data_IF_377404144218
#
_entry.id   IF_377404144218
#
_cell.length_a   1.000
_cell.length_b   1.000
_cell.length_c   1.000
_cell.angle_alpha   90.00
_cell.angle_beta   90.00
_cell.angle_gamma   90.00
#
_symmetry.space_group_name_H-M   'P 1'
#
loop_
_entity.id
_entity.type
_entity.pdbx_description
1 polymer ?
#
# COMPACT_ATOMS: atom_id res chain seq x y z
N UNK A 1 19.98 12.24 -7.90
CA UNK A 1 18.21 13.12 -7.78
C UNK A 1 17.76 13.66 -6.51
N UNK A 2 17.25 14.67 -6.36
CA UNK A 2 16.89 15.56 -5.03
C UNK A 2 15.46 15.55 -4.58
N UNK A 3 14.39 15.26 -4.10
CA UNK A 3 13.25 15.47 -4.24
C UNK A 3 12.63 16.18 -2.82
N UNK A 4 12.19 17.03 -2.76
CA UNK A 4 11.70 18.06 -1.40
C UNK A 4 10.12 17.27 -1.07
N UNK A 5 10.37 17.45 0.42
CA UNK A 5 9.50 17.06 0.71
C UNK A 5 8.64 18.22 1.80
N UNK A 6 7.97 19.08 1.58
CA UNK A 6 7.30 19.81 2.40
C UNK A 6 6.28 19.14 3.36
N UNK A 7 6.40 19.93 4.32
CA UNK A 7 5.56 19.69 5.77
C UNK A 7 5.23 21.06 6.44
N UNK A 8 3.71 21.37 6.50
CA UNK A 8 3.10 22.27 7.06
C UNK A 8 2.25 21.67 8.02
N UNK A 9 2.10 22.60 8.96
CA UNK A 9 1.73 22.27 10.08
C UNK A 9 0.73 23.40 11.31
N UNK A 10 -0.24 23.25 11.86
CA UNK A 10 -0.69 23.84 13.02
C UNK A 10 -1.61 23.71 14.11
N UNK A 11 -0.96 23.80 15.41
CA UNK A 11 -1.82 24.15 16.37
C UNK A 11 -2.44 25.78 16.70
N UNK A 12 -3.70 24.88 17.34
CA UNK A 12 -4.46 25.96 17.93
C UNK A 12 -4.94 25.71 19.22
N UNK A 13 -4.77 26.47 19.86
CA UNK A 13 -5.10 26.29 21.35
C UNK A 13 -6.60 27.18 21.35
N UNK A 14 -7.89 26.29 21.31
CA UNK A 14 -8.98 27.30 21.06
C UNK A 14 -9.73 27.63 22.13
N UNK A 15 -9.83 26.63 23.49
CA UNK A 15 -9.57 27.18 24.73
C UNK A 15 -8.65 26.35 25.63
N UNK A 16 -8.97 26.58 26.70
CA UNK A 16 -7.08 25.55 27.96
C UNK A 16 -8.03 24.44 27.76
N UNK A 17 -9.27 23.86 27.38
CA UNK A 17 -9.30 22.54 27.71
C UNK A 17 -9.44 21.58 26.13
N UNK A 18 -9.57 22.71 24.65
CA UNK A 18 -9.10 22.10 23.61
C UNK A 18 -8.22 22.71 22.68
N UNK A 19 -7.48 21.63 21.95
CA UNK A 19 -6.85 22.03 21.41
C UNK A 19 -6.97 21.41 19.69
N UNK A 20 -7.26 22.01 18.71
CA UNK A 20 -7.14 21.75 17.20
C UNK A 20 -6.05 21.75 16.80
N UNK A 21 -5.54 20.57 16.24
CA UNK A 21 -4.37 20.35 15.46
C UNK A 21 -4.57 19.92 13.49
N UNK A 22 -3.59 20.28 12.68
CA UNK A 22 -3.54 20.40 11.62
C UNK A 22 -2.43 20.19 10.73
N UNK A 23 -2.06 19.01 9.44
CA UNK A 23 -0.75 19.24 9.28
C UNK A 23 -1.22 18.43 7.65
N UNK A 24 -0.36 18.84 6.36
CA UNK A 24 -0.26 18.60 5.31
C UNK A 24 1.20 18.24 4.84
N UNK A 25 1.42 17.47 4.57
CA UNK A 25 3.03 16.81 3.87
C UNK A 25 2.74 15.66 2.66
N UNK A 26 3.81 16.05 1.62
CA UNK A 26 4.45 15.52 0.69
C UNK A 26 5.27 14.03 1.28
N UNK A 27 5.38 12.93 0.91
CA UNK A 27 6.67 12.04 0.82
C UNK A 27 6.38 11.66 -0.20
N UNK A 28 7.69 10.92 -0.45
CA UNK A 28 8.06 10.43 -1.40
C UNK A 28 9.10 9.40 -1.18
N UNK A 29 8.74 7.58 -2.38
CA UNK A 29 9.41 6.53 -2.81
C UNK A 29 10.30 6.35 -3.69
N UNK A 30 11.56 6.37 -3.78
CA UNK A 30 12.17 6.00 -4.85
C UNK A 30 12.11 4.25 -5.20
N UNK A 31 12.39 4.08 -6.35
CA UNK A 31 12.59 2.31 -7.05
C UNK A 31 13.67 1.53 -5.91
N UNK A 32 13.79 0.29 -5.62
CA UNK A 32 15.14 -0.23 -5.04
C UNK A 32 15.87 -0.43 -6.05
N UNK A 33 16.77 -0.10 -5.93
CA UNK A 33 17.52 -1.25 -6.95
C UNK A 33 17.03 -2.31 -7.78
N UNK A 34 17.23 -2.90 -6.83
CA UNK A 34 16.84 -4.48 -7.25
C UNK A 34 15.34 -4.52 -8.01
N UNK A 35 14.33 -3.65 -7.68
CA UNK A 35 12.90 -3.12 -9.05
C UNK A 35 13.45 -2.67 -10.25
N UNK A 36 15.02 -1.89 -10.21
CA UNK A 36 15.28 -1.17 -11.67
C UNK A 36 16.37 -2.11 -12.00
N UNK A 37 17.06 -3.25 -11.37
CA UNK A 37 18.38 -3.69 -11.97
C UNK A 37 18.19 -5.24 -12.25
N UNK A 38 17.24 -6.02 -11.23
CA UNK A 38 17.65 -7.86 -11.02
C UNK A 38 16.32 -8.20 -11.32
N UNK A 39 16.59 -8.77 -12.14
CA UNK A 39 14.83 -10.42 -12.21
C UNK A 39 15.24 -11.52 -11.72
N UNK A 40 14.11 -11.54 -10.35
CA UNK A 40 14.25 -12.48 -9.52
C UNK A 40 13.10 -13.61 -10.24
N UNK A 41 13.80 -14.95 -9.64
CA UNK A 41 12.92 -16.08 -10.25
C UNK A 41 12.29 -16.78 -9.27
N UNK A 42 10.57 -17.05 -8.81
CA UNK A 42 10.34 -17.78 -7.57
C UNK A 42 9.51 -19.10 -8.00
N UNK A 43 8.85 -20.01 -7.64
CA UNK A 43 8.42 -21.27 -7.67
C UNK A 43 6.61 -20.19 -7.42
N UNK A 44 5.56 -20.46 -8.40
CA UNK A 44 4.49 -19.96 -8.13
C UNK A 44 3.21 -21.20 -8.57
N UNK A 45 2.14 -21.31 -7.94
CA UNK A 45 1.36 -22.26 -8.10
C UNK A 45 0.43 -21.50 -9.03
N UNK A 46 0.13 -21.75 -9.92
CA UNK A 46 -0.81 -21.38 -11.39
C UNK A 46 -1.88 -22.20 -11.82
N UNK A 47 -2.94 -21.99 -11.88
CA UNK A 47 -4.00 -22.57 -12.58
C UNK A 47 -3.77 -22.15 -14.27
N UNK A 48 -3.82 -22.97 -15.06
CA UNK A 48 -3.69 -22.36 -16.07
C UNK A 48 -4.91 -22.51 -16.90
N UNK A 49 -4.86 -22.16 -18.55
CA UNK A 49 -6.22 -22.08 -18.96
C UNK A 49 -5.88 -22.19 -20.32
N UNK A 50 -7.23 -22.87 -20.93
CA UNK A 50 -6.86 -22.82 -22.73
C UNK A 50 -7.52 -21.52 -23.15
N UNK A 51 -7.15 -21.50 -24.49
CA UNK A 51 -7.38 -20.23 -25.26
C UNK A 51 -8.91 -19.75 -25.06
N UNK A 52 -9.69 -20.39 -24.73
CA UNK A 52 -11.22 -20.74 -24.88
C UNK A 52 -11.61 -19.52 -23.15
N UNK A 53 -10.59 -19.70 -22.61
CA UNK A 53 -10.57 -19.11 -20.88
C UNK A 53 -10.92 -20.73 -20.27
N UNK A 54 -11.07 -21.74 -20.69
CA UNK A 54 -11.44 -23.08 -20.01
C UNK A 54 -10.30 -23.29 -18.84
N UNK A 55 -10.36 -23.14 -17.41
CA UNK A 55 -9.47 -24.06 -16.62
C UNK A 55 -8.69 -25.07 -17.08
N UNK A 56 -7.91 -25.59 -17.10
CA UNK A 56 -6.87 -26.54 -16.94
C UNK A 56 -7.09 -27.66 -15.23
N UNK A 57 -7.25 -28.69 -15.62
CA UNK A 57 -7.06 -29.43 -14.57
C UNK A 57 -6.05 -29.07 -13.46
N UNK A 58 -5.99 -29.22 -12.47
CA UNK A 58 -5.37 -28.70 -11.13
C UNK A 58 -4.54 -27.69 -11.58
N UNK A 59 -3.21 -26.86 -10.25
CA UNK A 59 -2.31 -25.94 -10.05
C UNK A 59 -0.93 -26.25 -11.09
N UNK A 60 -0.22 -25.82 -11.40
CA UNK A 60 0.84 -26.23 -12.32
C UNK A 60 1.84 -25.52 -11.30
N UNK A 61 3.16 -26.05 -10.38
CA UNK A 61 4.19 -25.43 -9.92
C UNK A 61 4.72 -24.18 -10.74
N UNK A 62 5.09 -23.68 -11.52
CA UNK A 62 5.83 -23.03 -12.62
C UNK A 62 6.45 -21.64 -12.02
N UNK A 63 7.77 -22.02 -12.50
CA UNK A 63 8.99 -20.40 -12.66
C UNK A 63 8.12 -19.24 -12.84
N UNK A 64 8.13 -18.26 -12.18
CA UNK A 64 7.52 -16.53 -11.95
C UNK A 64 8.82 -15.83 -11.93
N UNK A 65 9.22 -15.56 -13.30
CA UNK A 65 10.14 -14.12 -13.42
C UNK A 65 9.72 -12.78 -13.44
N UNK A 66 9.74 -12.43 -12.06
CA UNK A 66 9.62 -10.63 -11.56
C UNK A 66 10.80 -10.29 -13.04
N UNK A 67 10.53 -9.10 -13.71
CA UNK A 67 11.65 -9.25 -14.90
C UNK A 67 11.50 -7.24 -13.75
N UNK A 68 13.01 -6.86 -13.67
CA UNK A 68 13.02 -5.39 -13.11
C UNK A 68 12.27 -4.54 -14.31
N UNK A 69 12.27 -3.19 -13.90
CA UNK A 69 11.91 -2.09 -15.00
C UNK A 69 12.81 -1.34 -14.67
N UNK A 70 13.65 -0.77 -15.60
CA UNK A 70 13.94 0.83 -15.26
C UNK A 70 13.27 1.93 -15.32
N UNK A 71 12.72 1.84 -16.18
CA UNK A 71 11.63 2.83 -16.13
C UNK A 71 10.19 3.19 -14.94
N UNK A 72 10.74 2.89 -13.72
CA UNK A 72 9.38 3.33 -12.56
C UNK A 72 10.25 4.73 -12.24
N UNK A 73 8.91 5.26 -11.99
CA UNK A 73 8.71 6.46 -11.48
C UNK A 73 8.75 6.56 -9.84
N UNK A 74 9.10 7.43 -9.40
CA UNK A 74 9.42 7.43 -7.63
C UNK A 74 7.63 7.50 -7.38
N UNK A 75 7.36 6.05 -6.09
CA UNK A 75 5.63 6.61 -5.52
C UNK A 75 6.07 7.95 -5.32
N UNK A 76 4.78 8.57 -4.81
CA UNK A 76 4.54 9.91 -4.04
C UNK A 76 3.27 9.82 -3.41
N UNK A 77 3.22 10.56 -2.38
CA UNK A 77 1.85 10.39 -1.52
C UNK A 77 1.70 12.44 -1.19
N UNK A 78 0.35 12.51 -0.93
CA UNK A 78 0.11 13.56 -0.10
C UNK A 78 -0.97 13.25 1.12
N UNK A 79 -0.50 13.37 2.20
CA UNK A 79 -1.38 13.17 3.64
C UNK A 79 -1.40 14.76 4.15
N UNK A 80 -2.91 14.59 3.94
CA UNK A 80 -3.41 15.11 5.29
C UNK A 80 -4.09 14.73 6.56
N UNK A 81 -3.51 15.37 7.73
CA UNK A 81 -4.38 15.08 9.15
C UNK A 81 -5.04 15.74 10.02
N UNK A 82 -5.49 15.97 10.22
CA UNK A 82 -6.72 17.00 11.02
C UNK A 82 -7.14 16.35 12.68
N UNK A 83 -6.70 17.06 13.81
CA UNK A 83 -7.27 16.14 14.79
C UNK A 83 -7.84 17.63 16.19
N UNK A 84 -8.58 16.91 16.74
CA UNK A 84 -8.49 17.34 17.75
C UNK A 84 -8.09 16.94 19.42
N UNK A 85 -7.75 18.00 20.68
CA UNK A 85 -7.70 17.05 22.02
C UNK A 85 -8.32 17.91 22.78
N UNK A 86 -9.44 17.25 23.39
CA UNK A 86 -10.45 18.05 24.35
C UNK A 86 -10.21 17.50 25.49
N UNK A 87 -10.02 18.12 26.77
CA UNK A 87 -9.24 17.43 28.32
C UNK A 87 -10.01 18.79 28.76
N UNK A 88 -12.01 18.11 29.43
CA UNK A 88 -12.35 19.05 29.84
C UNK A 88 -12.29 19.09 31.87
N UNK A 89 -12.02 17.93 32.15
CA UNK A 89 -10.63 17.95 33.38
C UNK A 89 -9.79 17.28 33.57
N UNK A 90 -9.34 17.39 34.74
CA UNK A 90 -8.01 16.42 34.73
C UNK A 90 -8.38 14.79 34.73
N UNK A 91 -9.15 14.51 34.85
CA UNK A 91 -9.64 13.02 34.56
C UNK A 91 -10.12 12.42 33.43
N UNK A 92 -10.63 13.11 32.09
CA UNK A 92 -11.16 12.92 30.97
C UNK A 92 -9.96 13.31 29.91
N UNK A 93 -9.67 12.89 28.79
CA UNK A 93 -9.25 13.18 27.77
C UNK A 93 -9.47 12.59 26.43
N UNK A 94 -9.84 13.08 25.54
CA UNK A 94 -10.66 12.58 24.32
C UNK A 94 -9.08 12.99 22.92
N UNK A 95 -9.30 12.23 21.92
CA UNK A 95 -7.89 12.37 21.30
C UNK A 95 -9.13 12.17 19.58
N UNK A 96 -9.30 12.83 18.94
CA UNK A 96 -9.95 12.58 17.74
C UNK A 96 -8.96 13.19 15.87
N UNK A 97 -8.41 12.13 15.47
CA UNK A 97 -8.15 12.63 14.40
C UNK A 97 -8.91 12.12 12.87
N UNK A 98 -8.99 12.87 11.97
CA UNK A 98 -8.88 12.15 10.30
C UNK A 98 -7.72 12.39 9.85
N UNK A 99 -7.06 11.65 9.13
CA UNK A 99 -6.47 11.38 8.21
C UNK A 99 -6.62 10.94 6.74
N UNK A 100 -5.95 11.64 5.73
CA UNK A 100 -6.33 10.64 4.55
C UNK A 100 -4.96 10.94 3.83
N UNK A 101 -4.40 9.95 2.91
CA UNK A 101 -3.69 9.83 2.24
C UNK A 101 -3.81 9.34 0.86
N UNK A 102 -2.79 10.36 0.11
CA UNK A 102 -3.68 9.93 -1.24
C UNK A 102 -1.86 9.42 -1.75
N UNK A 103 -1.90 8.38 -2.65
CA UNK A 103 -1.21 7.60 -3.32
C UNK A 103 -0.78 7.74 -4.56
N UNK A 104 0.23 8.00 -5.57
CA UNK A 104 0.25 8.18 -6.89
C UNK A 104 1.61 7.56 -7.40
N UNK A 105 1.46 6.76 -8.64
CA UNK A 105 2.44 6.08 -8.87
C UNK A 105 2.84 4.95 -8.35
N UNK A 106 2.48 4.01 -7.60
CA UNK A 106 2.56 2.90 -6.41
C UNK A 106 3.27 2.12 -7.28
N UNK A 107 4.16 1.59 -7.10
CA UNK A 107 5.20 0.58 -7.59
C UNK A 107 4.67 -0.92 -6.87
N UNK A 108 4.00 -1.50 -8.35
CA UNK A 108 3.66 -2.58 -7.98
C UNK A 108 4.12 -4.09 -8.92
N UNK A 109 3.57 -4.84 -8.84
CA UNK A 109 4.39 -6.14 -9.84
C UNK A 109 3.03 -6.70 -10.46
N UNK A 110 2.75 -6.85 -11.64
CA UNK A 110 2.32 -7.96 -12.44
C UNK A 110 1.61 -9.01 -11.71
N UNK A 111 0.39 -9.37 -12.00
CA UNK A 111 -0.22 -10.91 -11.06
C UNK A 111 0.58 -11.92 -12.32
N UNK A 112 0.54 -12.91 -12.18
CA UNK A 112 1.06 -13.50 -12.98
C UNK A 112 0.12 -15.26 -13.49
N UNK A 113 -0.70 -14.88 -12.22
CA UNK A 113 -2.03 -15.77 -12.75
C UNK A 113 -2.82 -14.60 -12.68
N UNK A 114 -3.20 -13.41 -13.47
CA UNK A 114 -3.92 -12.67 -14.20
C UNK A 114 -3.29 -12.65 -15.21
N UNK A 115 -1.68 -12.50 -15.66
CA UNK A 115 -1.68 -12.46 -17.07
C UNK A 115 -2.22 -13.95 -17.48
N UNK A 116 -2.28 -15.00 -17.08
CA UNK A 116 -2.46 -16.22 -17.64
C UNK A 116 -4.18 -16.69 -18.05
N UNK A 117 -4.80 -15.43 -17.08
CA UNK A 117 -6.49 -15.75 -17.33
C UNK A 117 -6.55 -14.88 -18.59
N UNK A 118 -5.87 -13.11 -18.16
CA UNK A 118 -6.29 -12.30 -19.50
C UNK A 118 -6.10 -13.09 -20.78
N UNK A 119 -5.00 -13.39 -20.71
CA UNK A 119 -4.22 -14.22 -22.23
C UNK A 119 -3.21 -15.01 -21.94
N UNK A 120 -3.62 -15.80 -22.29
CA UNK A 120 -2.88 -17.50 -22.28
C UNK A 120 -1.66 -17.76 -23.27
N UNK A 121 -2.03 -17.20 -24.23
CA UNK A 121 -0.97 -17.24 -25.30
C UNK A 121 -0.15 -15.56 -25.67
N UNK A 122 -0.17 -15.13 -24.02
CA UNK A 122 0.96 -14.23 -24.22
C UNK A 122 2.08 -14.18 -24.24
N UNK A 123 2.97 -13.53 -25.30
CA UNK A 123 5.17 -13.76 -24.96
C UNK A 123 5.49 -14.24 -23.83
N UNK A 124 4.88 -13.61 -22.61
CA UNK A 124 5.06 -13.48 -21.28
C UNK A 124 4.80 -14.86 -20.79
N UNK A 125 4.22 -15.75 -21.11
CA UNK A 125 3.57 -16.77 -20.76
C UNK A 125 4.27 -18.07 -21.63
N UNK A 126 5.28 -18.70 -20.86
CA UNK A 126 6.03 -19.43 -21.50
C UNK A 126 5.55 -21.07 -21.17
N UNK A 127 5.49 -21.87 -22.39
CA UNK A 127 5.10 -23.01 -23.26
C UNK A 127 5.62 -23.93 -23.69
N UNK A 128 6.32 -25.37 -23.29
CA UNK A 128 6.58 -26.27 -24.27
C UNK A 128 5.70 -26.13 -25.54
N UNK A 129 5.85 -26.90 -26.36
CA UNK A 129 5.77 -27.14 -27.70
C UNK A 129 4.26 -28.21 -27.62
N UNK A 130 4.04 -28.40 -26.86
CA UNK A 130 2.71 -29.24 -26.01
C UNK A 130 1.90 -28.92 -26.04
N UNK A 131 1.54 -27.46 -25.54
CA UNK A 131 1.60 -26.48 -24.57
C UNK A 131 1.12 -26.45 -23.02
N UNK A 132 2.11 -27.58 -22.76
CA UNK A 132 2.14 -27.09 -20.94
C UNK A 132 2.81 -25.72 -20.60
N UNK A 133 2.41 -25.23 -19.89
CA UNK A 133 2.74 -23.89 -18.92
C UNK A 133 4.23 -24.35 -18.13
N UNK A 134 4.82 -23.90 -18.44
CA UNK A 134 6.58 -23.52 -18.09
C UNK A 134 6.60 -22.65 -16.94
N UNK A 135 6.28 -21.43 -17.46
CA UNK A 135 6.36 -20.19 -16.54
C UNK A 135 6.05 -19.10 -17.20
N UNK A 136 6.01 -17.55 -16.09
CA UNK A 136 5.72 -16.31 -16.85
C UNK A 136 6.50 -15.63 -16.67
N UNK A 137 6.44 -14.33 -17.17
CA UNK A 137 7.07 -13.70 -17.02
C UNK A 137 6.27 -12.24 -16.46
N UNK A 138 6.26 -11.71 -15.31
CA UNK A 138 5.77 -10.43 -14.99
C UNK A 138 6.84 -9.33 -14.94
N UNK A 139 6.55 -8.07 -14.40
CA UNK A 139 7.20 -6.42 -14.53
C UNK A 139 6.26 -5.69 -13.63
N UNK A 140 7.37 -5.21 -13.00
CA UNK A 140 7.16 -4.10 -12.33
C UNK A 140 6.78 -2.89 -12.82
N UNK A 141 5.63 -2.22 -12.44
CA UNK A 141 5.11 -0.57 -12.97
C UNK A 141 4.37 -0.12 -12.20
N UNK A 142 4.31 1.27 -12.06
CA UNK A 142 3.31 2.29 -11.77
C UNK A 142 1.94 2.09 -11.46
N UNK A 143 1.41 1.86 -10.42
CA UNK A 143 -0.14 1.57 -10.63
C UNK A 143 -1.02 2.95 -10.59
N UNK A 144 -2.01 3.14 -10.95
CA UNK A 144 -2.69 3.96 -10.81
C UNK A 144 -2.96 4.57 -9.18
N UNK A 145 -3.43 6.17 -8.92
CA UNK A 145 -3.26 5.99 -7.74
C UNK A 145 -4.19 5.54 -6.76
N UNK A 146 -3.91 5.03 -5.46
CA UNK A 146 -4.63 4.73 -4.03
C UNK A 146 -4.89 5.66 -3.23
N UNK A 147 -5.93 5.88 -2.99
CA UNK A 147 -6.94 6.43 -1.90
C UNK A 147 -6.82 5.76 -0.72
N UNK A 148 -6.66 6.22 0.66
CA UNK A 148 -6.90 6.27 1.89
C UNK A 148 -7.03 6.92 3.24
N UNK A 149 -8.14 6.45 3.75
CA UNK A 149 -8.73 7.73 4.99
C UNK A 149 -9.31 7.05 6.13
N UNK A 150 -8.87 7.67 6.96
CA UNK A 150 -9.91 7.02 8.04
C UNK A 150 -9.71 7.69 9.84
N UNK A 151 -10.29 7.45 10.86
CA UNK A 151 -10.65 8.40 11.88
C UNK A 151 -9.65 7.17 12.94
N UNK A 152 -8.88 7.77 13.70
CA UNK A 152 -8.40 7.63 15.11
C UNK A 152 -9.15 8.20 16.44
N UNK A 153 -9.62 7.42 17.32
CA UNK A 153 -10.34 8.13 18.17
C UNK A 153 -9.42 7.30 19.62
N UNK A 154 -9.01 8.24 20.48
CA UNK A 154 -8.64 7.77 21.86
C UNK A 154 -9.20 8.49 23.26
N UNK A 155 -9.85 7.53 23.86
CA UNK A 155 -10.53 8.34 25.13
C UNK A 155 -9.90 7.20 25.89
N UNK A 156 -9.24 8.73 27.48
CA UNK A 156 -8.97 8.00 28.72
C UNK A 156 -9.72 8.65 29.89
N UNK A 157 -9.96 7.63 30.40
CA UNK A 157 -10.97 8.08 31.40
C UNK A 157 -10.26 8.27 33.17
N UNK A 158 -9.61 8.46 33.94
CA UNK A 158 -9.44 8.50 35.19
C UNK A 158 -9.88 8.23 36.44
N UNK A 159 -10.02 7.27 37.29
CA UNK A 159 -11.21 7.50 38.56
C UNK A 159 -10.71 6.76 39.47
N UNK A 160 -11.06 7.03 40.40
CA UNK A 160 -10.48 6.55 41.62
C UNK A 160 -11.39 5.59 42.42
N UNK A 161 -10.94 4.99 42.32
CA UNK A 161 -11.53 3.63 43.25
C UNK A 161 -11.57 3.28 45.05
N UNK A 162 -11.99 2.79 45.75
CA UNK A 162 -11.49 2.82 47.22
C UNK A 162 -10.74 1.66 47.49
N UNK A 163 -10.47 1.17 46.36
CA UNK A 163 -9.19 -0.37 46.43
C UNK A 163 -8.10 0.34 45.35
N UNK A 164 -8.22 1.70 44.94
CA UNK A 164 -7.51 2.05 44.26
C UNK A 164 -7.39 2.89 42.67
N UNK A 165 -6.76 3.35 42.64
CA UNK A 165 -6.99 4.59 40.94
C UNK A 165 -7.23 3.64 39.69
N UNK A 166 -7.87 3.69 38.95
CA UNK A 166 -7.91 2.79 37.46
C UNK A 166 -7.93 4.03 36.31
N UNK A 167 -7.80 3.67 35.20
CA UNK A 167 -7.31 4.06 34.03
C UNK A 167 -8.15 3.78 32.99
#
# INVERSE_FOLDING_TARGET
DSAVNPKISARYEATDNLVLRASLSTSFREASLAQLTATTIGLQGIQDFTTDGTPVCGVAFIRVAQANNPNLDPEESDNINVGLIWSPNDNFNLKLDYWAIDYTDLITIESAQGKVIANPLDPDVKRTVGGTLTGVTTSYFNASAVDTNGFDLEMTYDFDTGLGSAQ
#
